data_IF_693455303119
#
_entry.id   IF_693455303119
#
_cell.length_a   1.000
_cell.length_b   1.000
_cell.length_c   1.000
_cell.angle_alpha   90.00
_cell.angle_beta   90.00
_cell.angle_gamma   90.00
#
_symmetry.space_group_name_H-M   'P 1'
#
loop_
_entity.id
_entity.type
_entity.pdbx_description
1 polymer ?
#
# COMPACT_ATOMS: atom_id res chain seq x y z
N UNK A 1 -6.46 40.42 -14.66
CA UNK A 1 -6.83 39.48 -13.18
C UNK A 1 -8.20 38.55 -12.88
N UNK A 2 -8.76 38.52 -13.74
CA UNK A 2 -9.74 37.33 -13.68
C UNK A 2 -9.40 35.89 -14.14
N UNK A 3 -8.54 35.92 -15.79
CA UNK A 3 -7.79 34.58 -16.10
C UNK A 3 -6.45 33.98 -15.33
N UNK A 4 -6.32 34.94 -14.45
CA UNK A 4 -5.53 33.95 -13.21
C UNK A 4 -6.13 33.06 -12.39
N UNK A 5 -7.44 33.43 -12.21
CA UNK A 5 -8.09 32.89 -10.95
C UNK A 5 -8.57 31.29 -11.11
N UNK A 6 -8.76 31.54 -12.79
CA UNK A 6 -9.49 29.94 -13.46
C UNK A 6 -8.29 28.56 -13.25
N UNK A 7 -6.90 29.29 -13.68
CA UNK A 7 -5.39 28.46 -13.65
C UNK A 7 -4.91 27.70 -12.44
N UNK A 8 -6.04 28.40 -11.37
CA UNK A 8 -5.70 28.25 -9.92
C UNK A 8 -6.85 27.30 -9.24
N UNK A 9 -7.89 26.71 -10.37
CA UNK A 9 -9.16 25.98 -9.59
C UNK A 9 -9.06 24.26 -10.19
N UNK A 10 -8.30 24.47 -10.99
CA UNK A 10 -8.05 22.65 -11.39
C UNK A 10 -6.94 22.27 -11.32
N UNK A 11 -6.52 22.67 -10.19
CA UNK A 11 -4.90 21.38 -9.33
C UNK A 11 -5.43 21.03 -7.97
N UNK A 12 -6.56 20.83 -8.01
CA UNK A 12 -7.13 19.91 -6.33
C UNK A 12 -7.63 18.59 -7.47
N UNK A 13 -7.04 17.49 -7.57
CA UNK A 13 -6.72 16.38 -7.43
C UNK A 13 -6.70 15.42 -6.76
N UNK A 14 -7.56 15.33 -5.86
CA UNK A 14 -7.22 13.94 -4.69
C UNK A 14 -6.39 12.88 -5.28
N UNK A 15 -5.57 12.19 -4.50
CA UNK A 15 -5.04 10.70 -5.03
C UNK A 15 -6.12 10.16 -4.94
N UNK A 16 -7.02 9.58 -5.61
CA UNK A 16 -7.94 8.44 -6.04
C UNK A 16 -6.90 7.23 -5.93
N UNK A 17 -5.97 7.12 -6.06
CA UNK A 17 -4.89 5.92 -5.90
C UNK A 17 -4.83 4.61 -4.88
N UNK A 18 -4.72 3.86 -5.12
CA UNK A 18 -4.75 2.86 -4.20
C UNK A 18 -3.48 2.58 -2.83
N UNK A 19 -3.77 3.00 -1.98
CA UNK A 19 -3.46 3.51 -1.03
C UNK A 19 -2.90 2.16 -0.38
N UNK A 20 -3.17 1.46 -0.89
CA UNK A 20 -2.34 -0.24 -0.29
C UNK A 20 -1.46 -0.90 -1.21
N UNK A 21 -0.52 -1.88 -1.44
CA UNK A 21 -0.01 -3.03 -1.69
C UNK A 21 -0.44 -4.38 -1.74
N UNK A 22 -1.06 -5.21 -2.23
CA UNK A 22 -1.63 -6.46 -2.21
C UNK A 22 -0.29 -7.64 -2.90
N UNK A 23 -0.39 -8.72 -2.37
CA UNK A 23 -0.03 -9.60 -2.73
C UNK A 23 -0.91 -11.32 -2.92
N UNK A 24 -1.04 -11.82 -3.62
CA UNK A 24 -2.06 -12.94 -3.50
C UNK A 24 -0.63 -13.97 -3.32
N UNK A 25 -1.46 -14.82 -2.04
CA UNK A 25 -0.74 -15.80 -1.79
C UNK A 25 -0.26 -17.43 -2.46
N UNK A 26 0.59 -17.87 -2.97
CA UNK A 26 1.18 -18.91 -3.21
C UNK A 26 0.73 -20.28 -2.79
N UNK A 27 1.00 -21.46 -3.30
CA UNK A 27 0.94 -22.44 -2.82
C UNK A 27 1.61 -22.46 -1.35
N UNK A 28 0.93 -23.18 0.10
CA UNK A 28 1.91 -23.31 1.17
C UNK A 28 0.68 -23.37 2.30
N UNK A 29 1.57 -23.84 3.46
CA UNK A 29 1.01 -24.51 4.74
C UNK A 29 -0.05 -22.93 5.06
N UNK A 30 -0.37 -22.38 4.66
CA UNK A 30 -1.10 -21.21 4.98
C UNK A 30 -1.95 -20.39 3.90
N UNK A 31 -2.01 -21.49 2.33
CA UNK A 31 -2.59 -20.90 2.06
C UNK A 31 -4.69 -20.75 2.04
N UNK A 32 -4.82 -19.46 1.47
CA UNK A 32 -6.01 -18.78 1.79
C UNK A 32 -6.36 -18.00 3.11
N UNK A 33 -5.42 -17.87 3.66
CA UNK A 33 -5.20 -17.04 4.96
C UNK A 33 -4.60 -15.55 4.76
N UNK A 34 -5.52 -14.51 4.95
CA UNK A 34 -5.17 -13.51 4.71
C UNK A 34 -4.42 -12.44 5.56
N UNK A 35 -3.65 -11.45 5.86
CA UNK A 35 -2.33 -10.78 6.79
C UNK A 35 -3.02 -9.55 6.08
N UNK A 36 -3.07 -8.52 7.06
CA UNK A 36 -2.40 -7.15 7.10
C UNK A 36 -1.33 -6.34 7.46
N UNK A 37 -0.86 -6.02 6.71
CA UNK A 37 0.50 -4.87 7.66
C UNK A 37 -0.05 -3.87 7.76
N UNK A 38 0.52 -3.15 8.48
CA UNK A 38 0.23 -1.45 8.90
C UNK A 38 1.67 -1.15 8.98
N UNK A 39 1.55 0.14 7.90
CA UNK A 39 2.69 0.86 7.80
C UNK A 39 2.99 1.90 8.61
N UNK A 40 3.46 3.20 8.75
CA UNK A 40 3.24 4.45 8.97
C UNK A 40 4.50 4.39 10.26
N UNK A 41 5.57 3.72 10.59
CA UNK A 41 6.46 3.80 11.57
C UNK A 41 7.58 4.94 10.84
N UNK A 42 7.65 6.29 11.63
CA UNK A 42 8.59 7.02 11.12
C UNK A 42 9.96 6.76 11.11
N UNK A 43 10.49 5.71 12.85
CA UNK A 43 11.98 5.68 12.86
C UNK A 43 12.23 4.47 11.84
N UNK A 44 11.73 3.77 11.30
CA UNK A 44 12.03 2.48 11.13
C UNK A 44 12.15 2.76 9.68
N UNK A 45 11.20 3.33 9.00
CA UNK A 45 10.89 3.68 7.48
C UNK A 45 9.94 2.40 7.37
N UNK A 46 8.83 1.88 8.21
CA UNK A 46 8.06 0.91 7.66
C UNK A 46 7.63 0.35 6.27
N UNK A 47 7.24 1.59 5.13
CA UNK A 47 6.78 1.88 4.03
C UNK A 47 7.80 0.79 3.35
N UNK A 48 8.86 0.98 3.45
CA UNK A 48 10.14 -0.19 2.73
C UNK A 48 10.10 -1.11 2.74
N UNK A 49 9.98 -1.62 4.36
CA UNK A 49 9.76 -3.12 4.86
C UNK A 49 9.11 -3.91 4.87
N UNK A 50 7.73 -3.48 4.94
CA UNK A 50 6.49 -4.56 5.39
C UNK A 50 5.91 -4.90 3.83
N UNK A 51 6.67 -3.91 2.10
CA UNK A 51 6.08 -4.88 1.25
C UNK A 51 7.10 -6.38 1.34
N UNK A 52 8.21 -5.55 1.64
CA UNK A 52 9.22 -7.40 1.11
C UNK A 52 8.66 -8.03 2.42
N UNK A 53 8.02 -8.08 3.25
CA UNK A 53 8.09 -8.70 4.42
C UNK A 53 6.63 -9.37 3.88
N UNK A 54 5.45 -8.43 3.22
CA UNK A 54 4.37 -9.17 2.67
C UNK A 54 4.80 -9.58 1.76
N UNK A 55 5.72 -9.85 0.81
CA UNK A 55 5.73 -10.44 -0.73
C UNK A 55 6.34 -12.05 -0.07
N UNK A 56 7.47 -12.03 1.01
CA UNK A 56 7.78 -13.06 1.64
C UNK A 56 7.07 -13.86 1.94
N UNK A 57 5.75 -13.45 2.61
CA UNK A 57 4.74 -14.63 3.18
C UNK A 57 3.98 -14.92 2.28
N UNK A 58 3.79 -14.29 1.15
CA UNK A 58 2.52 -14.67 0.12
C UNK A 58 3.64 -15.67 -0.48
N UNK A 59 4.69 -15.58 -0.80
CA UNK A 59 5.38 -16.37 -2.05
C UNK A 59 5.99 -17.66 -0.98
N UNK A 60 6.31 -17.51 0.16
CA UNK A 60 7.04 -18.66 0.72
C UNK A 60 5.98 -19.61 1.63
N UNK A 61 4.85 -18.56 2.05
CA UNK A 61 4.10 -19.56 3.12
C UNK A 61 2.16 -19.15 2.42
N UNK A 62 2.07 -19.02 1.61
CA UNK A 62 1.14 -19.09 0.64
C UNK A 62 -0.20 -18.24 1.44
N UNK A 63 0.05 -17.37 2.70
CA UNK A 63 -0.82 -16.13 2.48
C UNK A 63 -1.00 -14.62 1.59
N UNK A 64 -2.46 -14.94 1.14
CA UNK A 64 -2.63 -13.35 0.86
C UNK A 64 -2.23 -12.32 1.46
N UNK A 65 -1.21 -11.31 1.45
CA UNK A 65 -0.73 -9.81 2.29
C UNK A 65 -1.52 -8.89 1.56
N UNK A 66 -1.67 -7.67 2.28
CA UNK A 66 -1.99 -6.39 2.20
C UNK A 66 -1.29 -5.45 3.47
N UNK A 67 -0.33 -4.59 2.50
CA UNK A 67 0.02 -3.48 3.25
C UNK A 67 -0.82 -2.34 2.96
N UNK A 68 -0.99 -1.21 4.64
CA UNK A 68 -1.71 -0.33 4.34
C UNK A 68 -0.27 0.61 4.81
N UNK A 69 -0.88 1.85 4.01
CA UNK A 69 0.52 2.93 4.49
C UNK A 69 -0.59 3.82 4.72
N UNK A 70 0.35 4.80 5.35
CA UNK A 70 -0.14 5.96 6.20
C UNK A 70 -0.42 7.29 5.19
N UNK A 71 -1.71 7.66 5.16
CA UNK A 71 -2.22 8.62 3.98
C UNK A 71 -1.28 10.31 4.57
#
# INVERSE_FOLDING_TARGET
>A
MILLAVISISCVSAQNGTTFLHFEGKDGPRKGKNIVLISGDDEYRSEESMPMMAKILATHYGFNTTVLFPI
#
